data_IF_550064515933
#
_entry.id   IF_550064515933
#
_cell.length_a   1.000
_cell.length_b   1.000
_cell.length_c   1.000
_cell.angle_alpha   90.00
_cell.angle_beta   90.00
_cell.angle_gamma   90.00
#
_symmetry.space_group_name_H-M   'P 1'
#
loop_
_entity.id
_entity.type
_entity.pdbx_description
1 polymer ?
#
# COMPACT_ATOMS: atom_id res chain seq x y z
N UNK A 1 -15.62 -19.45 -29.92
CA UNK A 1 -14.87 -18.84 -29.54
C UNK A 1 -13.61 -18.17 -30.23
N UNK A 2 -13.25 -19.37 -30.46
CA UNK A 2 -11.64 -19.56 -31.60
C UNK A 2 -12.01 -18.78 -32.68
N UNK A 3 -12.77 -18.83 -33.56
CA UNK A 3 -13.35 -18.18 -35.07
C UNK A 3 -13.26 -16.00 -34.88
N UNK A 4 -13.93 -15.88 -33.62
CA UNK A 4 -14.46 -14.60 -33.29
C UNK A 4 -12.76 -14.21 -33.02
N UNK A 5 -11.82 -14.34 -32.03
CA UNK A 5 -10.56 -13.82 -31.72
C UNK A 5 -10.04 -13.92 -33.22
N UNK A 6 -9.58 -15.00 -33.81
CA UNK A 6 -9.18 -14.90 -35.07
C UNK A 6 -9.57 -13.79 -36.16
N UNK A 7 -10.79 -13.47 -36.04
CA UNK A 7 -11.21 -12.49 -36.64
C UNK A 7 -10.54 -11.10 -36.44
N UNK A 8 -11.02 -10.59 -34.97
CA UNK A 8 -10.67 -9.89 -34.43
C UNK A 8 -8.45 -9.40 -34.06
N UNK A 9 -8.16 -10.80 -34.32
CA UNK A 9 -6.61 -10.21 -34.38
C UNK A 9 -6.21 -9.80 -35.36
N UNK A 10 -6.99 -9.33 -36.49
CA UNK A 10 -6.91 -9.18 -38.08
C UNK A 10 -7.26 -7.25 -38.23
N UNK A 11 -7.95 -7.09 -36.78
CA UNK A 11 -8.86 -5.69 -36.63
C UNK A 11 -7.34 -4.76 -36.84
N UNK A 12 -7.66 -3.48 -37.35
CA UNK A 12 -6.91 -2.42 -36.92
C UNK A 12 -6.59 -1.88 -35.67
N UNK A 13 -5.99 -1.58 -35.01
CA UNK A 13 -6.22 0.09 -33.63
C UNK A 13 -6.74 1.53 -34.57
N UNK A 14 -7.51 1.61 -34.04
CA UNK A 14 -7.83 3.00 -34.27
C UNK A 14 -7.78 4.28 -33.16
N UNK A 15 -6.54 3.73 -32.05
CA UNK A 15 -6.64 4.80 -31.12
C UNK A 15 -4.80 4.69 -30.57
N UNK A 16 -4.52 6.11 -30.16
CA UNK A 16 -3.22 6.29 -29.52
C UNK A 16 -2.07 6.13 -30.68
N UNK A 17 -0.68 5.63 -29.56
CA UNK A 17 0.15 5.58 -30.96
C UNK A 17 0.18 4.71 -31.94
N UNK A 18 -0.28 3.23 -31.74
CA UNK A 18 -0.11 2.12 -32.38
C UNK A 18 -1.23 2.42 -33.36
N UNK A 19 -2.01 3.43 -34.14
CA UNK A 19 -2.92 3.40 -35.00
C UNK A 19 -2.64 2.61 -36.12
N UNK A 20 -3.29 1.92 -36.65
CA UNK A 20 -2.97 1.30 -38.18
C UNK A 20 -2.94 -0.48 -37.50
N UNK A 21 -1.71 -0.15 -36.77
CA UNK A 21 -1.39 -2.05 -36.29
C UNK A 21 -2.53 -2.67 -36.41
N UNK A 22 -2.08 -4.09 -36.28
CA UNK A 22 -3.53 -4.82 -35.78
C UNK A 22 -3.42 -4.85 -34.90
N UNK A 23 -4.87 -5.63 -33.81
CA UNK A 23 -4.62 -5.77 -32.29
C UNK A 23 -3.90 -7.17 -31.87
N UNK A 24 -3.27 -8.10 -33.13
CA UNK A 24 -2.03 -9.24 -32.91
C UNK A 24 -1.23 -8.16 -32.58
N UNK A 25 -0.70 -7.59 -32.91
CA UNK A 25 0.49 -7.12 -33.21
C UNK A 25 0.43 -6.54 -31.99
N UNK A 26 -0.09 -5.36 -31.39
CA UNK A 26 -0.28 -4.55 -30.54
C UNK A 26 0.29 -5.77 -29.48
N UNK A 27 -0.67 -6.63 -29.20
CA UNK A 27 -0.55 -7.61 -27.86
C UNK A 27 0.76 -8.59 -27.90
N UNK A 28 1.51 -8.59 -28.91
CA UNK A 28 2.87 -8.99 -28.97
C UNK A 28 4.45 -7.74 -28.64
N UNK A 29 3.74 -7.21 -29.03
CA UNK A 29 4.88 -5.97 -28.69
C UNK A 29 4.94 -5.09 -27.85
N UNK A 30 3.41 -4.89 -27.33
CA UNK A 30 3.53 -4.10 -26.28
C UNK A 30 2.07 -4.09 -25.27
N UNK A 31 2.17 -5.13 -24.52
CA UNK A 31 1.49 -6.04 -23.50
C UNK A 31 1.25 -4.93 -22.58
N UNK A 32 1.77 -4.18 -22.21
CA UNK A 32 2.24 -2.86 -21.15
C UNK A 32 0.90 -1.77 -21.47
N UNK A 33 1.19 -0.83 -22.87
CA UNK A 33 0.30 -0.03 -23.48
C UNK A 33 -1.36 -1.10 -23.59
N UNK A 34 -1.05 -1.74 -24.11
CA UNK A 34 -2.31 -2.73 -24.02
C UNK A 34 -3.20 -2.82 -22.98
N UNK A 35 -2.44 -3.30 -21.76
CA UNK A 35 -3.39 -3.39 -20.25
C UNK A 35 -3.86 -2.18 -20.09
N UNK A 36 -2.74 -0.72 -20.36
CA UNK A 36 -3.22 0.18 -19.55
C UNK A 36 -4.48 0.68 -20.91
N UNK A 37 -4.62 0.73 -22.12
CA UNK A 37 -5.68 1.12 -22.97
C UNK A 37 -6.99 0.12 -22.34
N UNK A 38 -7.34 -0.94 -21.82
CA UNK A 38 -8.25 -1.99 -21.78
C UNK A 38 -8.76 -1.52 -20.39
N UNK A 39 -7.84 -1.07 -19.53
CA UNK A 39 -8.03 -0.94 -17.87
C UNK A 39 -8.79 0.77 -18.05
N UNK A 40 -8.08 1.13 -18.75
CA UNK A 40 -8.76 3.02 -19.22
C UNK A 40 -10.07 2.55 -19.92
N UNK A 41 -10.12 2.25 -20.43
CA UNK A 41 -11.57 1.70 -21.26
C UNK A 41 -12.61 1.27 -20.58
N UNK A 42 -12.55 0.54 -19.38
CA UNK A 42 -13.35 -0.16 -18.89
C UNK A 42 -13.87 0.97 -17.98
N UNK A 43 -13.03 1.73 -17.38
CA UNK A 43 -13.26 2.68 -16.48
C UNK A 43 -14.42 3.74 -17.35
N UNK A 44 -13.71 3.93 -18.67
CA UNK A 44 -14.66 4.70 -19.37
C UNK A 44 -15.89 4.76 -19.91
N UNK A 45 -15.87 3.13 -19.85
CA UNK A 45 -17.07 2.68 -20.16
C UNK A 45 -18.32 2.50 -18.67
N UNK A 46 -17.67 2.43 -17.85
CA UNK A 46 -18.83 2.92 -16.59
C UNK A 46 -19.40 4.67 -16.77
N UNK A 47 -18.70 5.15 -17.09
CA UNK A 47 -18.89 6.70 -17.19
C UNK A 47 -20.09 7.08 -18.68
N UNK A 48 -19.79 6.30 -19.42
CA UNK A 48 -20.25 6.82 -20.68
C UNK A 48 -20.80 5.48 -21.97
N UNK A 49 -22.11 5.73 -22.32
CA UNK A 49 -22.77 4.91 -23.23
C UNK A 49 -22.72 4.90 -24.66
N UNK A 50 -21.33 5.73 -25.01
CA UNK A 50 -21.49 6.10 -26.45
C UNK A 50 -20.82 5.29 -27.43
N UNK A 51 -21.26 4.94 -28.49
CA UNK A 51 -22.03 3.56 -29.63
C UNK A 51 -20.38 4.60 -30.85
N UNK A 52 -19.94 4.92 -30.56
CA UNK A 52 -19.09 6.25 -31.43
C UNK A 52 -18.05 4.99 -32.12
N UNK A 53 -17.87 5.21 -33.40
CA UNK A 53 -16.60 3.95 -34.57
C UNK A 53 -15.40 3.46 -33.30
N UNK A 54 -14.83 4.61 -32.67
CA UNK A 54 -13.71 4.70 -32.19
C UNK A 54 -14.05 3.35 -30.56
N UNK A 55 -15.16 3.85 -30.04
CA UNK A 55 -16.06 3.64 -28.96
C UNK A 55 -15.72 1.79 -29.21
N UNK A 56 -16.39 1.48 -30.32
CA UNK A 56 -16.75 0.11 -30.78
C UNK A 56 -15.52 -1.03 -31.46
N UNK A 57 -14.20 -0.08 -31.56
CA UNK A 57 -12.70 -0.44 -31.96
C UNK A 57 -12.33 -0.65 -30.73
N UNK A 58 -12.22 0.01 -29.86
CA UNK A 58 -11.93 0.02 -28.36
C UNK A 58 -12.67 -1.48 -27.63
N UNK A 59 -13.93 -1.95 -27.35
CA UNK A 59 -14.78 -2.85 -27.33
C UNK A 59 -14.03 -3.66 -28.17
N UNK A 60 -13.88 -3.95 -29.18
CA UNK A 60 -13.31 -5.07 -29.76
C UNK A 60 -12.08 -5.55 -29.26
N UNK A 61 -11.21 -4.48 -29.06
CA UNK A 61 -10.20 -4.18 -28.68
C UNK A 61 -9.96 -5.38 -27.44
N UNK A 62 -11.23 -4.66 -26.59
CA UNK A 62 -11.16 -5.25 -25.34
C UNK A 62 -11.45 -6.91 -24.94
N UNK A 63 -12.67 -6.93 -25.93
CA UNK A 63 -13.05 -8.67 -26.22
C UNK A 63 -11.75 -9.15 -26.63
N UNK A 64 -11.09 -9.14 -28.04
CA UNK A 64 -9.95 -10.07 -28.33
C UNK A 64 -9.22 -10.12 -26.96
N UNK A 65 -8.90 -8.87 -26.41
CA UNK A 65 -7.45 -8.74 -25.34
C UNK A 65 -8.31 -9.58 -24.17
N UNK A 66 -9.68 -9.77 -23.88
CA UNK A 66 -9.71 -10.44 -22.45
C UNK A 66 -9.95 -12.05 -22.79
N UNK A 67 -9.92 -12.67 -24.32
CA UNK A 67 -10.31 -14.05 -24.63
C UNK A 67 -8.65 -14.56 -24.10
N UNK A 68 -7.63 -14.06 -23.97
CA UNK A 68 -6.67 -14.49 -23.24
C UNK A 68 -6.06 -14.30 -21.44
N UNK A 69 -6.62 -15.39 -20.91
CA UNK A 69 -6.17 -15.33 -19.57
C UNK A 69 -5.44 -14.63 -18.51
N UNK A 70 -4.23 -14.87 -18.97
CA UNK A 70 -2.98 -14.10 -18.57
C UNK A 70 -2.84 -12.50 -18.54
N UNK A 71 -3.70 -12.00 -19.89
CA UNK A 71 -3.87 -10.47 -20.01
C UNK A 71 -4.80 -10.44 -19.81
N UNK A 72 -6.06 -10.67 -19.20
CA UNK A 72 -7.33 -10.84 -18.31
C UNK A 72 -6.50 -10.12 -16.88
N UNK A 73 -5.81 -11.21 -16.07
CA UNK A 73 -5.11 -11.28 -14.97
C UNK A 73 -4.25 -9.82 -14.87
N UNK A 74 -3.88 -9.54 -15.60
CA UNK A 74 -2.68 -8.67 -16.04
C UNK A 74 -3.28 -7.13 -15.66
N UNK A 75 -4.76 -7.05 -16.56
CA UNK A 75 -5.66 -5.88 -16.36
C UNK A 75 -5.81 -5.80 -14.89
N UNK A 76 -6.56 -7.10 -13.91
CA UNK A 76 -7.12 -7.05 -13.27
C UNK A 76 -6.05 -6.34 -11.93
N UNK A 77 -4.74 -6.97 -12.21
CA UNK A 77 -3.73 -6.24 -11.48
C UNK A 77 -3.79 -5.04 -11.61
N UNK A 78 -3.42 -4.84 -13.18
CA UNK A 78 -3.44 -3.12 -13.00
C UNK A 78 -4.35 -1.93 -12.64
N UNK A 79 -5.27 -2.82 -12.24
CA UNK A 79 -6.68 -1.89 -11.75
C UNK A 79 -6.84 -2.10 -10.45
N UNK A 80 -6.28 -3.20 -9.73
CA UNK A 80 -6.01 -2.62 -8.28
C UNK A 80 -4.82 -2.17 -8.26
N UNK A 81 -4.11 -2.35 -8.63
CA UNK A 81 -2.86 -1.65 -8.44
C UNK A 81 -2.56 -0.31 -8.50
N UNK A 82 -3.70 0.28 -9.19
CA UNK A 82 -3.85 1.67 -9.25
C UNK A 82 -4.70 2.12 -8.15
N UNK A 83 -6.09 1.34 -7.98
CA UNK A 83 -7.03 1.56 -7.05
C UNK A 83 -5.75 1.87 -5.40
N UNK A 84 -5.29 1.20 -4.81
CA UNK A 84 -4.47 0.92 -3.96
C UNK A 84 -3.31 1.96 -3.85
N UNK A 85 -3.10 2.03 -4.95
CA UNK A 85 -1.77 3.17 -4.94
C UNK A 85 -2.63 4.64 -4.86
N UNK A 86 -3.69 5.04 -5.33
CA UNK A 86 -4.74 6.27 -5.12
C UNK A 86 -4.99 6.19 -3.25
N UNK A 87 -5.04 4.92 -3.39
CA UNK A 87 -5.70 4.71 -1.52
C UNK A 87 -4.67 5.33 -0.78
N UNK A 88 -3.49 4.63 -1.13
CA UNK A 88 -1.99 4.66 0.03
C UNK A 88 -1.27 5.67 -0.15
N UNK A 89 -1.44 6.94 -0.99
CA UNK A 89 -1.28 8.55 -0.74
C UNK A 89 -1.58 9.46 0.23
N UNK A 90 -2.84 8.50 0.66
CA UNK A 90 -3.66 9.17 1.83
C UNK A 90 -2.81 9.26 3.30
N UNK A 91 -2.67 10.38 4.13
CA UNK A 91 -1.74 10.67 5.45
C UNK A 91 -2.21 8.72 6.11
N UNK A 92 -1.11 8.53 6.64
CA UNK A 92 -1.63 6.80 7.21
C UNK A 92 -2.15 5.67 6.76
N UNK A 93 -2.06 5.78 5.30
CA UNK A 93 -2.63 4.82 4.51
C UNK A 93 -1.32 4.23 3.60
N UNK A 94 -0.39 4.10 3.46
CA UNK A 94 0.50 3.74 3.02
C UNK A 94 0.80 2.02 2.72
N UNK A 95 0.30 1.19 4.36
CA UNK A 95 0.09 -0.06 4.14
C UNK A 95 -0.97 -0.54 2.88
N UNK A 96 -1.61 -0.08 2.65
CA UNK A 96 -3.19 -0.06 1.63
C UNK A 96 -2.25 -0.54 -0.02
N UNK A 97 -1.03 0.10 0.26
CA UNK A 97 -0.30 -0.07 -1.37
C UNK A 97 -0.27 -1.34 -1.48
N UNK A 98 -0.73 -1.73 -2.62
CA UNK A 98 -0.01 -3.34 -3.37
C UNK A 98 1.69 -3.44 -2.96
N UNK A 99 2.43 -5.07 -2.58
CA UNK A 99 3.44 -5.04 -3.25
C UNK A 99 3.66 -4.87 -4.41
N UNK A 100 3.31 -5.42 -5.60
CA UNK A 100 2.91 -5.06 -7.10
C UNK A 100 4.04 -5.99 -7.76
N UNK A 101 4.48 -6.93 -6.60
CA UNK A 101 5.65 -7.83 -7.75
C UNK A 101 5.87 -9.27 -7.29
N UNK A 102 6.44 -10.22 -7.86
CA UNK A 102 6.30 -11.78 -7.17
C UNK A 102 4.65 -12.03 -6.92
N UNK A 103 5.07 -13.87 -6.03
CA UNK A 103 4.11 -14.37 -5.75
C UNK A 103 3.25 -13.23 -5.06
N UNK A 104 3.38 -12.35 -3.87
CA UNK A 104 2.38 -11.63 -3.37
C UNK A 104 2.15 -10.21 -4.22
N UNK A 105 2.07 -10.17 -5.09
CA UNK A 105 1.86 -8.86 -5.88
C UNK A 105 0.34 -7.91 -5.81
N UNK A 106 -0.69 -9.29 -5.27
CA UNK A 106 -2.07 -8.56 -5.23
C UNK A 106 -1.97 -8.16 -3.50
N UNK A 107 -1.00 -9.01 -2.63
CA UNK A 107 -1.09 -8.54 -1.35
C UNK A 107 -0.69 -6.89 -0.86
N UNK A 108 -1.32 -6.25 -0.10
CA UNK A 108 -1.16 -5.17 0.60
C UNK A 108 0.08 -4.72 1.68
N UNK A 109 0.86 -4.17 1.94
CA UNK A 109 2.02 -4.05 2.48
C UNK A 109 1.80 -3.83 3.73
N UNK A 110 0.53 -3.87 4.39
CA UNK A 110 -0.21 -4.03 5.63
C UNK A 110 -0.40 -5.48 5.62
N UNK A 111 -1.02 -6.07 5.17
CA UNK A 111 -1.09 -7.48 5.06
C UNK A 111 -0.13 -8.42 5.27
N UNK A 112 0.79 -7.95 4.26
CA UNK A 112 2.18 -8.89 4.04
C UNK A 112 3.28 -8.82 5.27
N UNK A 113 2.66 -7.62 6.16
CA UNK A 113 3.54 -7.44 6.95
C UNK A 113 3.04 -7.89 8.58
N UNK A 114 1.68 -8.04 8.47
CA UNK A 114 0.78 -8.62 9.51
C UNK A 114 0.56 -9.84 9.63
N UNK A 115 0.74 -10.88 8.56
CA UNK A 115 0.39 -12.33 8.36
C UNK A 115 1.35 -12.69 9.06
N UNK A 116 0.57 -13.58 9.47
CA UNK A 116 1.29 -15.05 10.50
C UNK A 116 2.32 -16.35 9.38
N UNK A 117 1.23 -16.37 8.19
CA UNK A 117 1.96 -17.65 7.47
C UNK A 117 3.64 -17.20 7.04
N UNK A 118 4.01 -18.76 7.18
CA UNK A 118 5.39 -18.91 7.09
C UNK A 118 5.79 -18.28 5.58
N UNK A 119 5.22 -18.70 4.51
CA UNK A 119 6.23 -18.37 3.38
C UNK A 119 5.90 -16.38 3.32
N UNK A 120 4.67 -15.75 4.11
CA UNK A 120 4.65 -14.25 4.10
C UNK A 120 6.36 -13.88 4.90
N UNK A 121 6.06 -14.97 6.29
CA UNK A 121 7.04 -14.34 7.10
C UNK A 121 8.93 -14.51 6.78
N UNK A 122 9.04 -15.68 5.95
CA UNK A 122 9.97 -15.70 5.16
C UNK A 122 10.62 -14.38 4.07
N UNK A 123 9.27 -14.04 3.65
CA UNK A 123 9.33 -13.20 2.31
C UNK A 123 9.71 -11.69 3.10
N UNK A 124 9.21 -11.27 3.90
CA UNK A 124 9.11 -10.08 4.85
C UNK A 124 10.93 -10.51 4.96
N UNK A 125 11.21 -11.23 5.96
CA UNK A 125 12.43 -11.46 6.38
C UNK A 125 13.38 -11.30 5.27
N UNK A 126 13.23 -11.52 3.70
CA UNK A 126 13.96 -11.15 3.08
C UNK A 126 14.32 -9.54 2.85
N UNK A 127 13.26 -9.35 2.85
CA UNK A 127 12.79 -7.63 2.61
C UNK A 127 13.67 -6.89 3.86
N UNK A 128 13.69 -7.09 4.75
CA UNK A 128 14.89 -6.54 5.79
C UNK A 128 15.81 -6.27 5.37
N UNK A 129 16.61 -7.78 4.84
CA UNK A 129 18.05 -7.49 4.39
C UNK A 129 17.92 -7.23 2.90
N UNK A 130 17.14 -7.08 2.35
CA UNK A 130 17.41 -6.62 0.98
C UNK A 130 17.88 -4.77 0.24
N UNK A 131 18.75 -5.13 -0.51
CA UNK A 131 18.93 -4.00 -0.50
C UNK A 131 18.38 -3.36 -2.33
N UNK A 132 16.88 -2.68 -2.11
CA UNK A 132 16.00 -2.68 -3.46
C UNK A 132 16.95 -1.45 -4.30
N UNK A 133 16.84 -1.61 -5.39
CA UNK A 133 17.40 -0.35 -6.48
C UNK A 133 16.00 0.63 -6.73
N UNK A 134 17.03 1.85 -6.73
CA UNK A 134 15.87 3.51 -6.52
C UNK A 134 14.96 3.23 -7.10
N UNK A 135 13.83 3.54 -6.80
CA UNK A 135 12.60 4.02 -7.45
C UNK A 135 12.06 3.17 -7.77
N UNK A 136 12.31 1.45 -7.21
CA UNK A 136 11.67 0.11 -7.56
C UNK A 136 10.44 0.25 -6.57
N UNK A 137 9.61 -1.03 -6.88
CA UNK A 137 8.32 -1.12 -5.72
C UNK A 137 9.13 -1.65 -4.47
N UNK A 138 9.90 -2.93 -5.17
CA UNK A 138 10.82 -3.60 -3.80
C UNK A 138 11.29 -2.21 -2.98
N UNK A 139 11.92 -1.45 -3.14
CA UNK A 139 12.49 -0.39 -2.25
C UNK A 139 10.89 0.41 -1.44
N UNK A 140 10.18 0.35 -2.13
CA UNK A 140 8.77 0.75 -1.70
C UNK A 140 8.25 -0.28 -0.44
N UNK A 141 7.90 -1.23 -0.61
CA UNK A 141 8.06 -2.92 0.26
C UNK A 141 9.28 -2.94 1.27
N UNK A 142 10.46 -2.76 0.87
CA UNK A 142 11.72 -2.80 2.32
C UNK A 142 11.33 -1.23 2.64
N UNK A 143 11.22 -0.13 2.71
CA UNK A 143 11.12 1.19 2.99
C UNK A 143 9.67 0.85 4.06
N UNK A 144 8.30 0.33 3.84
CA UNK A 144 7.38 0.04 4.60
C UNK A 144 7.89 -0.63 5.62
N UNK A 145 8.57 -2.18 5.53
CA UNK A 145 8.48 -2.68 6.61
C UNK A 145 9.70 -2.55 7.59
N UNK A 146 10.83 -1.76 7.05
CA UNK A 146 11.98 -0.81 8.05
C UNK A 146 11.11 0.14 9.16
N UNK A 147 10.34 0.97 8.73
CA UNK A 147 9.31 2.13 9.07
C UNK A 147 8.30 1.27 10.09
N UNK A 148 7.97 0.21 10.12
CA UNK A 148 7.03 -0.72 10.86
C UNK A 148 8.04 -1.71 12.02
N UNK A 149 8.69 -2.21 11.90
CA UNK A 149 9.77 -2.50 12.50
C UNK A 149 10.56 -1.69 13.68
N UNK A 150 10.53 -0.37 13.10
CA UNK A 150 11.22 0.33 14.18
C UNK A 150 9.86 1.17 14.96
N UNK A 151 8.62 1.10 14.53
CA UNK A 151 7.26 1.82 15.22
C UNK A 151 6.69 0.73 16.51
N UNK A 152 7.07 -0.90 16.12
CA UNK A 152 7.23 -1.78 16.79
C UNK A 152 7.58 -1.46 17.94
N UNK A 153 9.06 -1.32 18.22
CA UNK A 153 10.49 -1.50 18.73
C UNK A 153 10.05 -0.59 19.70
N UNK A 154 9.38 0.65 19.10
CA UNK A 154 9.30 2.34 19.85
C UNK A 154 8.31 1.88 20.72
N UNK A 155 7.59 1.51 20.39
CA UNK A 155 6.08 0.81 21.19
C UNK A 155 6.26 -0.18 22.30
N UNK A 156 7.13 -0.72 21.73
CA UNK A 156 7.60 -1.86 23.02
C UNK A 156 8.80 -1.26 23.95
N UNK A 157 9.63 -0.36 24.00
CA UNK A 157 10.21 0.53 24.68
C UNK A 157 9.42 0.80 25.40
N UNK A 158 8.51 2.08 25.01
CA UNK A 158 7.86 3.30 25.95
C UNK A 158 6.70 2.16 26.86
N UNK A 159 6.08 1.03 26.08
CA UNK A 159 5.34 0.36 27.28
C UNK A 159 6.19 -0.78 28.44
N UNK A 160 7.46 -0.98 28.19
CA UNK A 160 8.33 -1.35 29.26
C UNK A 160 8.70 0.27 30.12
N UNK A 161 9.21 1.08 29.61
CA UNK A 161 9.33 2.31 29.89
C UNK A 161 8.38 2.69 31.24
N UNK A 162 6.58 2.59 30.86
CA UNK A 162 5.48 3.04 31.48
C UNK A 162 4.95 2.07 32.85
N UNK A 163 5.47 0.52 32.38
CA UNK A 163 5.69 -0.50 33.57
C UNK A 163 6.55 -0.47 34.54
N UNK A 164 7.80 0.48 34.47
CA UNK A 164 8.49 0.50 35.62
C UNK A 164 8.24 1.72 36.50
N UNK A 165 7.36 2.38 36.23
CA UNK A 165 7.05 3.59 37.36
C UNK A 165 6.34 3.14 38.34
N UNK A 166 5.48 2.13 38.33
CA UNK A 166 4.46 1.70 39.26
C UNK A 166 5.01 0.57 40.82
N UNK A 167 6.36 0.68 40.82
CA UNK A 167 6.44 0.11 42.52
C UNK A 167 7.02 1.07 43.29
N UNK A 168 5.75 1.81 43.83
CA UNK A 168 6.29 2.37 45.13
C UNK A 168 6.65 1.39 46.30
N UNK A 169 7.88 2.19 46.84
CA UNK A 169 8.45 1.39 48.02
C UNK A 169 7.24 1.89 49.21
N UNK A 170 6.39 0.76 49.73
CA UNK A 170 5.98 1.54 51.16
C UNK A 170 6.71 1.21 52.10
N UNK A 171 7.16 2.36 52.47
CA UNK A 171 8.03 2.77 53.59
C UNK A 171 7.52 2.25 55.29
N UNK A 172 7.33 1.57 55.41
CA UNK A 172 7.11 1.32 56.95
C UNK A 172 7.72 2.25 57.88
N UNK A 173 6.63 2.71 59.28
CA UNK A 173 6.79 3.54 60.04
C UNK A 173 7.72 3.08 61.13
N UNK A 174 8.07 4.02 62.14
CA UNK A 174 9.16 4.17 63.59
C UNK A 174 10.46 4.65 63.02
N UNK A 175 11.27 4.64 64.34
CA UNK A 175 10.58 5.82 65.29
C UNK A 175 11.83 7.04 66.52
N UNK A 176 11.03 7.95 66.44
CA UNK A 176 11.15 8.67 66.87
C UNK A 176 12.97 9.51 67.42
N UNK A 177 12.89 10.62 67.25
CA UNK A 177 13.22 11.76 68.99
C UNK A 177 13.66 12.91 68.77
N UNK A 178 13.01 13.95 68.98
CA UNK A 178 13.47 15.34 69.85
C UNK A 178 14.74 16.06 69.87
N UNK A 179 14.52 17.19 69.02
CA UNK A 179 14.85 18.43 69.59
C UNK A 179 14.77 19.51 68.76
N UNK A 180 13.94 20.59 68.57
CA UNK A 180 13.46 21.61 69.74
C UNK A 180 14.69 23.09 69.27
N UNK A 181 13.81 24.11 68.97
CA UNK A 181 14.10 25.26 68.53
C UNK A 181 14.37 26.44 67.54
N UNK A 182 14.06 27.39 67.29
CA UNK A 182 13.25 28.33 67.52
C UNK A 182 13.22 29.36 66.64
N UNK A 183 11.83 29.95 66.75
CA UNK A 183 11.25 30.83 65.99
C UNK A 183 11.43 32.03 66.56
N UNK A 184 11.68 33.53 66.35
CA UNK A 184 10.57 34.80 65.57
C UNK A 184 10.36 34.88 64.17
N UNK A 185 9.60 35.81 63.13
CA UNK A 185 8.67 36.63 63.53
C UNK A 185 7.97 36.83 62.36
N UNK A 186 7.02 37.29 61.84
CA UNK A 186 6.16 37.79 61.58
C UNK A 186 6.39 39.31 60.02
N UNK A 187 5.99 38.71 59.22
CA UNK A 187 5.17 39.73 58.78
C UNK A 187 4.00 39.32 57.21
N UNK A 188 2.56 39.30 57.53
CA UNK A 188 1.81 39.75 56.31
C UNK A 188 1.14 41.69 56.40
N UNK A 189 0.09 42.48 55.99
CA UNK A 189 -0.68 41.36 54.73
C UNK A 189 -1.00 42.17 53.66
N UNK A 190 -1.29 41.97 52.18
CA UNK A 190 -2.71 42.29 51.80
C UNK A 190 -3.00 42.83 50.28
N UNK A 191 -4.12 41.59 50.02
CA UNK A 191 -4.85 42.16 48.96
C UNK A 191 -5.35 43.54 48.39
N UNK A 192 -5.43 43.81 47.41
CA UNK A 192 -6.53 44.78 46.76
C UNK A 192 -6.94 44.42 45.27
N UNK A 193 -8.25 44.09 45.17
CA UNK A 193 -9.34 43.90 43.83
C UNK A 193 -9.10 45.32 43.18
#
# INVERSE_FOLDING_TARGET
>A
QYYATFMLSRWKVQFGTYQGKTFHWLLQNDVGYAVMVVASHQKERERTGSQSPLMANKDAFTRYSLAYPEFAEAVRFRQAFEEARVKSLQPGQEGLALVGFGDFKFESLQSLYDSKDPKTIRFVNYLRRTAPAPGSQMENAVRYVKKRDRQREGATTAAAATSTTTSTPVAASSSSSSRVSVCPSYQEPKAAS
#
